data_IF_475057137086
#
_entry.id   IF_475057137086
#
_cell.length_a   1.000
_cell.length_b   1.000
_cell.length_c   1.000
_cell.angle_alpha   90.00
_cell.angle_beta   90.00
_cell.angle_gamma   90.00
#
_symmetry.space_group_name_H-M   'P 1'
#
loop_
_entity.id
_entity.type
_entity.pdbx_description
1 polymer ?
#
# COMPACT_ATOMS: atom_id res chain seq x y z
N UNK A 1 -6.03 -13.16 -11.35
CA UNK A 1 -6.96 -14.82 -12.21
C UNK A 1 -5.56 -15.42 -13.04
N UNK A 2 -5.40 -14.90 -14.33
CA UNK A 2 -4.45 -15.12 -15.23
C UNK A 2 -2.98 -15.49 -14.18
N UNK A 3 -2.74 -14.28 -13.67
CA UNK A 3 -1.34 -15.02 -12.98
C UNK A 3 -1.41 -16.06 -11.96
N UNK A 4 -2.81 -15.81 -11.20
CA UNK A 4 -2.88 -17.30 -10.52
C UNK A 4 -3.10 -18.59 -11.01
N UNK A 5 -3.37 -18.36 -12.12
CA UNK A 5 -3.64 -19.91 -12.75
C UNK A 5 -1.89 -20.41 -13.59
N UNK A 6 -1.23 -18.86 -14.36
CA UNK A 6 0.05 -19.02 -15.12
C UNK A 6 1.42 -18.33 -14.19
N UNK A 7 1.36 -18.11 -13.20
CA UNK A 7 2.21 -17.76 -12.15
C UNK A 7 2.65 -16.65 -12.67
N UNK A 8 3.18 -16.31 -13.90
CA UNK A 8 3.26 -15.09 -14.68
C UNK A 8 2.77 -14.82 -16.23
N UNK A 9 2.50 -13.45 -15.97
CA UNK A 9 2.19 -13.17 -17.70
C UNK A 9 3.20 -12.34 -18.08
N UNK A 10 4.53 -12.27 -18.06
CA UNK A 10 5.35 -12.18 -18.44
C UNK A 10 5.60 -12.97 -19.69
N UNK A 11 6.14 -12.58 -20.73
CA UNK A 11 6.46 -13.33 -22.09
C UNK A 11 4.91 -14.05 -22.40
N UNK A 12 4.20 -14.17 -22.09
CA UNK A 12 2.79 -15.28 -22.34
C UNK A 12 2.31 -14.55 -23.60
N UNK A 13 1.78 -14.97 -24.74
CA UNK A 13 1.17 -14.51 -25.91
C UNK A 13 0.02 -14.92 -25.62
N UNK A 14 -0.84 -13.53 -26.22
CA UNK A 14 -2.40 -13.57 -26.18
C UNK A 14 -2.67 -13.09 -27.20
N UNK A 15 -4.29 -14.36 -27.83
CA UNK A 15 -5.06 -14.02 -29.00
C UNK A 15 -5.92 -13.44 -29.18
N UNK A 16 -6.52 -12.03 -28.82
CA UNK A 16 -7.74 -10.67 -28.49
C UNK A 16 -9.05 -11.20 -29.60
N UNK A 17 -10.07 -11.46 -29.22
CA UNK A 17 -11.24 -12.02 -30.19
C UNK A 17 -11.93 -11.02 -29.67
N UNK A 18 -12.03 -9.59 -30.80
CA UNK A 18 -13.53 -8.43 -30.73
C UNK A 18 -11.79 -7.67 -30.57
N UNK A 19 -12.15 -6.72 -30.64
CA UNK A 19 -11.62 -5.56 -31.36
C UNK A 19 -12.96 -3.73 -30.40
N UNK A 20 -13.59 -3.98 -29.28
CA UNK A 20 -14.33 -3.16 -28.86
C UNK A 20 -13.50 -2.34 -27.50
N UNK A 21 -14.06 -1.88 -26.70
CA UNK A 21 -13.73 -0.88 -26.12
C UNK A 21 -13.47 -1.99 -24.53
N UNK A 22 -14.06 -2.58 -23.85
CA UNK A 22 -13.57 -4.05 -23.25
C UNK A 22 -12.21 -4.87 -23.95
N UNK A 23 -12.64 -4.70 -25.14
CA UNK A 23 -10.91 -5.66 -25.41
C UNK A 23 -9.79 -4.39 -25.89
N UNK A 24 -9.78 -3.69 -25.82
CA UNK A 24 -8.51 -2.43 -25.59
C UNK A 24 -8.21 -2.44 -24.33
N UNK A 25 -9.28 -2.32 -23.28
CA UNK A 25 -8.83 -2.24 -21.56
C UNK A 25 -8.04 -3.26 -21.19
N UNK A 26 -8.27 -4.75 -22.12
CA UNK A 26 -7.90 -5.85 -21.66
C UNK A 26 -6.59 -5.97 -22.12
N UNK A 27 -6.56 -5.13 -23.50
CA UNK A 27 -4.87 -6.09 -23.93
C UNK A 27 -3.87 -4.61 -23.14
N UNK A 28 -4.26 -3.63 -23.11
CA UNK A 28 -3.45 -2.38 -22.22
C UNK A 28 -3.10 -2.88 -21.24
N UNK A 29 -3.55 -3.86 -20.19
CA UNK A 29 -3.66 -4.51 -18.60
C UNK A 29 -2.50 -5.23 -18.49
N UNK A 30 -2.92 -6.26 -20.21
CA UNK A 30 -1.87 -7.76 -20.50
C UNK A 30 -0.54 -7.31 -20.71
N UNK A 31 -0.40 -6.40 -21.36
CA UNK A 31 0.67 -5.44 -21.92
C UNK A 31 1.42 -4.71 -20.70
N UNK A 32 0.87 -4.50 -20.01
CA UNK A 32 1.10 -3.09 -18.89
C UNK A 32 1.80 -4.03 -17.69
N UNK A 33 1.53 -5.80 -17.79
CA UNK A 33 2.28 -6.17 -17.05
C UNK A 33 3.01 -7.40 -17.80
N UNK A 34 3.71 -7.09 -18.93
CA UNK A 34 5.03 -7.94 -19.59
C UNK A 34 3.87 -8.47 -20.43
N UNK A 35 3.65 -8.96 -20.30
CA UNK A 35 2.52 -10.01 -22.06
C UNK A 35 3.74 -9.46 -23.09
N UNK A 36 3.53 -10.69 -23.44
CA UNK A 36 4.51 -11.19 -25.08
C UNK A 36 3.90 -10.53 -25.92
N UNK A 37 3.47 -11.17 -27.55
CA UNK A 37 2.85 -11.02 -28.28
C UNK A 37 1.19 -11.02 -28.18
N UNK A 38 0.67 -9.93 -28.89
CA UNK A 38 -0.47 -9.50 -28.69
C UNK A 38 -1.47 -9.48 -30.30
N UNK A 39 -1.67 -10.77 -30.19
CA UNK A 39 -2.34 -11.16 -31.79
C UNK A 39 -3.99 -10.66 -31.35
N UNK A 40 -4.33 -9.96 -32.20
CA UNK A 40 -6.43 -9.01 -32.37
C UNK A 40 -7.10 -9.44 -33.64
N UNK A 41 -8.03 -10.22 -33.02
CA UNK A 41 -9.03 -11.14 -34.28
C UNK A 41 -10.54 -10.53 -33.93
N UNK A 42 -10.36 -9.45 -35.28
CA UNK A 42 -12.09 -8.98 -35.44
C UNK A 42 -12.80 -9.47 -36.66
N UNK A 43 -14.49 -9.55 -36.88
CA UNK A 43 -14.71 -10.00 -38.18
C UNK A 43 -14.51 -9.24 -39.29
N UNK A 44 -14.54 -7.94 -38.61
CA UNK A 44 -14.34 -6.83 -39.73
C UNK A 44 -12.12 -6.42 -39.22
N UNK A 45 -11.65 -6.79 -40.69
CA UNK A 45 -9.87 -6.71 -40.48
C UNK A 45 -9.71 -5.59 -40.12
N UNK A 46 -10.15 -4.36 -40.69
CA UNK A 46 -9.82 -2.76 -40.16
C UNK A 46 -9.84 -2.84 -38.88
N UNK A 47 -10.93 -2.70 -37.68
CA UNK A 47 -11.16 -2.50 -36.44
C UNK A 47 -9.98 -3.65 -35.67
N UNK A 48 -9.60 -4.58 -36.12
CA UNK A 48 -8.33 -5.69 -35.44
C UNK A 48 -7.34 -4.69 -35.58
N UNK A 49 -7.14 -3.80 -36.99
CA UNK A 49 -5.74 -3.25 -37.48
C UNK A 49 -5.69 -1.70 -36.59
N UNK A 50 -6.76 -0.84 -36.38
CA UNK A 50 -6.82 -0.05 -35.68
C UNK A 50 -6.52 -0.10 -33.75
N UNK A 51 -7.00 -1.00 -33.47
CA UNK A 51 -6.89 -1.81 -32.58
C UNK A 51 -5.36 -2.13 -32.31
N UNK A 52 -5.00 -2.92 -32.55
CA UNK A 52 -2.95 -2.91 -33.18
C UNK A 52 -2.57 -2.46 -33.30
N UNK A 53 -2.73 -1.11 -34.09
CA UNK A 53 -1.69 0.18 -33.92
C UNK A 53 -2.17 0.93 -32.97
N UNK A 54 -3.21 0.76 -31.96
CA UNK A 54 -3.17 1.48 -30.65
C UNK A 54 -2.30 0.69 -29.46
N UNK A 55 -2.32 -0.48 -29.30
CA UNK A 55 -1.98 -0.96 -28.37
C UNK A 55 -0.41 -2.08 -28.70
N UNK A 56 -0.27 -1.44 -29.79
CA UNK A 56 1.43 -2.55 -30.35
C UNK A 56 0.92 -3.70 -30.91
N UNK A 57 -0.30 -4.03 -31.20
CA UNK A 57 -0.57 -5.50 -31.22
C UNK A 57 -0.36 -5.80 -32.66
N UNK A 58 -0.53 -7.52 -33.09
CA UNK A 58 -0.55 -7.61 -34.47
C UNK A 58 -2.30 -7.89 -34.75
N UNK A 59 -2.74 -7.23 -36.20
CA UNK A 59 -3.79 -8.15 -36.57
C UNK A 59 -3.45 -8.73 -37.48
N UNK A 60 -4.61 -10.12 -36.72
CA UNK A 60 -4.72 -11.46 -37.72
C UNK A 60 -6.29 -11.72 -38.48
N UNK A 61 -6.24 -11.73 -39.62
CA UNK A 61 -7.57 -12.41 -40.03
C UNK A 61 -8.27 -13.61 -39.41
N UNK A 62 -9.23 -13.26 -39.64
CA UNK A 62 -10.57 -14.63 -38.63
C UNK A 62 -9.99 -15.90 -39.05
N UNK A 63 -9.75 -15.83 -40.50
CA UNK A 63 -9.39 -17.39 -41.04
C UNK A 63 -8.46 -17.71 -40.84
N UNK A 64 -7.04 -16.67 -40.40
CA UNK A 64 -5.89 -17.02 -40.49
C UNK A 64 -5.27 -17.02 -38.93
N UNK A 65 -5.99 -17.31 -38.07
CA UNK A 65 -6.00 -17.89 -36.57
C UNK A 65 -4.87 -19.27 -36.26
N UNK A 66 -5.52 -19.93 -37.21
CA UNK A 66 -4.65 -21.06 -36.93
C UNK A 66 -3.16 -21.01 -37.23
N UNK A 67 -2.39 -19.70 -37.99
CA UNK A 67 -0.91 -19.75 -38.20
C UNK A 67 -0.40 -19.25 -36.96
N UNK A 68 -1.21 -18.73 -35.98
CA UNK A 68 -0.39 -18.06 -34.58
C UNK A 68 -1.05 -18.99 -33.72
N UNK A 69 -1.87 -19.70 -33.88
CA UNK A 69 -2.17 -20.30 -32.01
C UNK A 69 -1.41 -21.18 -31.63
N UNK A 70 -0.50 -21.59 -32.40
CA UNK A 70 0.39 -22.71 -31.96
C UNK A 70 1.63 -21.87 -30.54
N UNK A 71 1.34 -20.54 -31.23
CA UNK A 71 2.56 -19.33 -30.11
C UNK A 71 1.30 -19.10 -28.84
N UNK A 72 -0.28 -19.44 -29.45
CA UNK A 72 -0.74 -18.34 -28.13
C UNK A 72 -0.68 -19.31 -26.57
N UNK A 73 -0.84 -18.94 -25.55
CA UNK A 73 -1.23 -19.17 -24.17
C UNK A 73 -2.38 -18.82 -23.96
N UNK A 74 -2.86 -17.37 -23.92
CA UNK A 74 -4.03 -16.79 -23.54
C UNK A 74 -5.22 -16.84 -24.61
N UNK A 75 -6.32 -16.70 -24.52
CA UNK A 75 -7.33 -16.24 -25.68
C UNK A 75 -8.54 -15.97 -24.45
N UNK A 76 -8.58 -14.75 -25.47
CA UNK A 76 -9.88 -13.68 -24.74
C UNK A 76 -10.84 -13.46 -25.53
N UNK A 77 -12.01 -13.55 -25.00
CA UNK A 77 -12.97 -13.51 -25.75
C UNK A 77 -13.90 -12.53 -25.39
N UNK A 78 -14.67 -11.03 -26.72
CA UNK A 78 -14.63 -9.82 -25.71
C UNK A 78 -15.55 -9.53 -27.10
N UNK A 79 -16.72 -10.86 -28.18
CA UNK A 79 -17.19 -9.69 -29.38
C UNK A 79 -18.96 -9.57 -29.14
N UNK A 80 -19.13 -8.90 -29.50
CA UNK A 80 -20.70 -8.95 -29.63
C UNK A 80 -21.41 -10.00 -30.70
N UNK A 81 -20.76 -11.40 -30.54
CA UNK A 81 -21.58 -12.23 -31.60
C UNK A 81 -22.51 -13.28 -30.26
N UNK A 82 -23.91 -12.97 -31.65
CA UNK A 82 -25.00 -13.76 -30.62
C UNK A 82 -24.78 -14.82 -30.93
N UNK A 83 -23.97 -15.79 -31.04
CA UNK A 83 -23.45 -17.06 -30.98
C UNK A 83 -22.35 -17.44 -30.44
N UNK A 84 -21.44 -18.63 -30.25
CA UNK A 84 -20.07 -18.86 -29.82
C UNK A 84 -19.45 -18.91 -30.73
N UNK A 85 -18.27 -18.11 -30.79
CA UNK A 85 -17.22 -17.72 -31.21
C UNK A 85 -16.38 -18.67 -31.53
N UNK A 86 -16.16 -19.32 -30.15
CA UNK A 86 -15.51 -20.47 -29.95
C UNK A 86 -15.72 -21.90 -29.47
N UNK A 87 -15.77 -22.79 -30.32
CA UNK A 87 -16.75 -23.79 -30.12
C UNK A 87 -16.01 -24.92 -29.99
N UNK A 88 -16.13 -26.13 -29.29
CA UNK A 88 -15.61 -27.31 -28.92
C UNK A 88 -14.61 -28.07 -30.33
N UNK A 89 -15.39 -28.26 -31.86
CA UNK A 89 -14.37 -28.56 -32.82
C UNK A 89 -12.96 -27.47 -32.94
N UNK A 90 -13.68 -26.27 -33.04
CA UNK A 90 -12.44 -25.30 -33.56
C UNK A 90 -11.29 -25.38 -32.29
N UNK A 91 -11.71 -25.21 -31.04
CA UNK A 91 -10.72 -25.59 -29.85
C UNK A 91 -10.02 -26.99 -29.81
N UNK A 92 -10.30 -27.49 -30.32
CA UNK A 92 -9.72 -29.01 -30.54
C UNK A 92 -8.69 -29.33 -31.75
N UNK A 93 -8.94 -28.82 -32.48
CA UNK A 93 -7.98 -28.11 -34.22
C UNK A 93 -7.29 -27.16 -33.29
N UNK A 94 -7.32 -26.35 -32.32
CA UNK A 94 -6.32 -25.67 -32.10
C UNK A 94 -5.48 -26.34 -31.06
N UNK A 95 -5.83 -26.97 -30.06
CA UNK A 95 -5.31 -28.05 -29.16
C UNK A 95 -3.84 -28.75 -30.13
N UNK A 96 -4.46 -29.43 -31.01
CA UNK A 96 -3.69 -30.28 -31.71
C UNK A 96 -2.66 -29.65 -32.42
N UNK A 97 -2.67 -28.40 -33.17
CA UNK A 97 -1.85 -27.24 -33.83
C UNK A 97 -0.83 -27.05 -32.41
N UNK A 98 -1.45 -26.93 -30.98
CA UNK A 98 -0.62 -26.61 -30.04
C UNK A 98 0.38 -27.45 -29.20
N UNK A 99 0.23 -28.97 -29.75
CA UNK A 99 0.00 -30.40 -29.07
C UNK A 99 -0.13 -30.33 -27.73
N UNK A 100 -1.39 -30.08 -27.51
CA UNK A 100 -2.00 -30.02 -25.95
C UNK A 100 -1.46 -29.25 -25.04
N UNK A 101 -0.33 -28.63 -25.33
CA UNK A 101 0.02 -26.75 -24.56
C UNK A 101 -1.28 -26.50 -23.62
N UNK A 102 -0.66 -26.07 -22.36
CA UNK A 102 -1.83 -25.79 -21.45
C UNK A 102 -2.38 -24.42 -22.08
N UNK A 103 -3.72 -24.22 -22.41
CA UNK A 103 -4.20 -23.20 -22.84
C UNK A 103 -5.38 -22.89 -21.56
N UNK A 104 -5.00 -21.09 -21.43
CA UNK A 104 -6.08 -20.43 -20.75
C UNK A 104 -7.11 -19.50 -21.88
N UNK A 105 -8.67 -20.03 -21.48
CA UNK A 105 -9.33 -18.77 -21.68
C UNK A 105 -10.15 -17.99 -21.50
N UNK A 106 -10.50 -16.36 -21.00
CA UNK A 106 -11.20 -16.15 -20.81
C UNK A 106 -12.32 -15.29 -21.52
N UNK A 107 -13.59 -15.43 -21.14
CA UNK A 107 -14.63 -14.91 -21.67
C UNK A 107 -15.38 -14.27 -21.01
N UNK A 108 -15.04 -12.35 -21.22
CA UNK A 108 -15.32 -11.56 -20.97
C UNK A 108 -16.66 -11.04 -21.73
N UNK A 109 -17.26 -12.04 -22.77
CA UNK A 109 -18.41 -11.38 -23.61
C UNK A 109 -19.54 -11.81 -23.05
N UNK A 110 -20.63 -10.98 -23.12
CA UNK A 110 -22.27 -10.61 -23.50
C UNK A 110 -23.04 -10.69 -24.94
N UNK A 111 -23.54 -11.68 -25.02
CA UNK A 111 -23.67 -12.91 -24.86
C UNK A 111 -22.41 -13.42 -24.71
N UNK A 112 -22.29 -14.75 -23.99
CA UNK A 112 -20.68 -15.86 -24.04
C UNK A 112 -20.38 -16.40 -25.89
N UNK A 113 -19.21 -15.94 -25.76
CA UNK A 113 -18.47 -16.46 -26.90
C UNK A 113 -18.06 -17.36 -26.89
N UNK A 114 -17.51 -18.20 -26.20
CA UNK A 114 -17.40 -19.16 -25.78
C UNK A 114 -17.92 -20.64 -24.82
N UNK A 115 -18.42 -21.87 -26.22
CA UNK A 115 -18.80 -22.87 -25.76
C UNK A 115 -18.64 -23.25 -24.09
N UNK A 116 -19.00 -23.61 -23.12
CA UNK A 116 -18.71 -24.01 -22.12
C UNK A 116 -18.35 -25.46 -21.87
N UNK A 117 -18.65 -26.53 -22.69
CA UNK A 117 -18.27 -27.90 -23.23
C UNK A 117 -16.79 -27.97 -23.55
N UNK A 118 -16.23 -27.07 -24.00
CA UNK A 118 -14.97 -26.53 -24.07
C UNK A 118 -13.70 -27.48 -23.11
N UNK A 119 -14.53 -27.21 -21.45
CA UNK A 119 -13.73 -27.44 -20.67
C UNK A 119 -13.75 -28.87 -19.99
N UNK A 120 -14.08 -29.46 -20.78
CA UNK A 120 -13.88 -31.55 -21.49
C UNK A 120 -12.82 -31.72 -22.02
N UNK A 121 -12.11 -30.42 -22.71
CA UNK A 121 -10.58 -30.78 -23.83
C UNK A 121 -9.21 -30.78 -22.60
N UNK A 122 -8.94 -31.59 -22.66
CA UNK A 122 -7.72 -31.71 -22.64
C UNK A 122 -6.40 -30.42 -22.05
N UNK A 123 -5.88 -29.65 -20.89
CA UNK A 123 -5.03 -28.52 -21.06
C UNK A 123 -5.91 -27.25 -21.30
N UNK A 124 -7.33 -27.40 -21.18
CA UNK A 124 -8.22 -26.32 -21.75
C UNK A 124 -8.94 -25.85 -19.99
N UNK A 125 -8.56 -24.51 -19.98
CA UNK A 125 -8.84 -23.77 -18.81
C UNK A 125 -9.80 -22.79 -19.10
N UNK A 126 -11.20 -22.39 -18.87
CA UNK A 126 -11.69 -21.74 -18.93
C UNK A 126 -12.78 -20.68 -17.87
N UNK A 127 -12.49 -19.37 -17.94
CA UNK A 127 -13.15 -18.55 -16.92
C UNK A 127 -14.02 -17.65 -17.74
N UNK A 128 -15.00 -17.34 -16.96
CA UNK A 128 -16.14 -16.60 -17.59
C UNK A 128 -16.09 -15.13 -16.79
N UNK A 129 -17.13 -14.20 -16.99
CA UNK A 129 -17.49 -13.22 -16.14
C UNK A 129 -17.73 -12.82 -15.00
N UNK A 130 -18.03 -14.41 -14.73
CA UNK A 130 -19.25 -14.40 -13.54
C UNK A 130 -18.27 -14.90 -12.32
N UNK A 131 -17.18 -16.14 -12.76
CA UNK A 131 -15.76 -16.27 -12.04
C UNK A 131 -14.75 -15.21 -12.18
N UNK A 132 -15.49 -14.28 -12.60
CA UNK A 132 -14.35 -12.62 -12.61
C UNK A 132 -15.08 -12.29 -11.31
N UNK A 133 -16.13 -12.40 -11.04
CA UNK A 133 -16.79 -11.23 -10.71
C UNK A 133 -16.44 -11.87 -8.51
N UNK A 134 -16.65 -13.16 -8.64
CA UNK A 134 -15.92 -14.03 -6.98
C UNK A 134 -14.94 -13.34 -7.02
N UNK A 135 -13.80 -13.45 -7.72
CA UNK A 135 -12.21 -12.93 -7.93
C UNK A 135 -12.48 -11.75 -7.16
N UNK A 136 -13.23 -10.91 -7.43
CA UNK A 136 -13.60 -9.21 -7.33
C UNK A 136 -13.97 -9.49 -6.11
N UNK A 137 -14.98 -9.90 -5.47
CA UNK A 137 -15.29 -10.06 -4.33
C UNK A 137 -14.48 -10.53 -3.41
N UNK A 138 -13.03 -11.73 -3.35
CA UNK A 138 -12.57 -11.65 -2.50
C UNK A 138 -11.75 -10.66 -2.35
N UNK A 139 -11.25 -9.77 -3.49
CA UNK A 139 -9.73 -8.99 -3.44
C UNK A 139 -10.53 -7.45 -2.66
N UNK A 140 -12.00 -7.22 -2.44
CA UNK A 140 -12.89 -6.83 -1.80
C UNK A 140 -12.45 -6.83 -0.52
N UNK A 141 -13.21 -7.87 0.04
CA UNK A 141 -13.13 -7.93 1.33
C UNK A 141 -11.20 -8.14 1.90
N UNK A 142 -10.28 -8.28 1.14
CA UNK A 142 -8.88 -8.56 1.36
C UNK A 142 -8.31 -6.49 1.67
N UNK A 143 -9.02 -5.99 0.43
CA UNK A 143 -8.92 -4.74 0.60
C UNK A 143 -9.72 -3.53 1.76
N UNK A 144 -10.50 -4.66 2.47
CA UNK A 144 -11.21 -3.88 3.36
C UNK A 144 -10.60 -4.53 5.13
N UNK A 145 -10.01 -5.65 4.95
CA UNK A 145 -9.32 -5.93 5.63
C UNK A 145 -7.98 -5.17 6.05
N UNK A 146 -7.37 -5.11 4.97
CA UNK A 146 -5.74 -3.88 4.64
C UNK A 146 -6.31 -2.33 5.08
N UNK A 147 -7.59 -2.15 4.85
CA UNK A 147 -7.96 -0.44 5.21
C UNK A 147 -8.22 -0.28 6.51
N UNK A 148 -8.68 -1.67 7.34
CA UNK A 148 -9.16 -1.04 8.78
C UNK A 148 -7.93 -1.61 9.72
N UNK A 149 -6.91 -2.20 9.04
CA UNK A 149 -5.31 -2.62 9.39
C UNK A 149 -4.42 -1.15 9.76
N UNK A 150 -4.65 -0.32 8.58
CA UNK A 150 -3.85 0.99 8.37
C UNK A 150 -4.97 1.60 9.14
N UNK A 151 -6.41 1.85 9.23
CA UNK A 151 -6.87 2.78 10.14
C UNK A 151 -6.58 2.96 11.28
N UNK A 152 -5.89 1.66 12.03
CA UNK A 152 -5.35 1.35 13.70
C UNK A 152 -3.96 2.07 13.45
N UNK A 153 -2.98 2.27 12.24
CA UNK A 153 -1.61 2.51 12.14
C UNK A 153 -2.09 4.58 11.82
N UNK A 154 -3.29 4.93 11.62
CA UNK A 154 -3.32 6.08 11.59
C UNK A 154 -3.74 6.60 12.97
N UNK A 155 -4.45 6.32 13.42
CA UNK A 155 -5.16 6.64 15.01
C UNK A 155 -4.23 6.39 15.87
N UNK A 156 -3.07 5.37 16.13
CA UNK A 156 -2.07 5.31 16.33
C UNK A 156 -1.11 6.36 16.56
N UNK A 157 -0.88 7.05 15.45
CA UNK A 157 -0.37 7.77 14.65
C UNK A 157 -0.74 9.55 15.59
N UNK A 158 -2.00 9.60 15.14
CA UNK A 158 -2.63 10.60 15.35
C UNK A 158 -2.48 10.68 16.76
N UNK A 159 -2.49 9.68 17.45
CA UNK A 159 -2.95 10.12 18.98
C UNK A 159 -1.39 10.32 19.72
N UNK A 160 -0.53 9.54 19.10
CA UNK A 160 1.00 10.09 19.32
C UNK A 160 1.26 11.80 18.79
N UNK A 161 0.72 12.24 17.77
CA UNK A 161 0.63 13.32 17.22
C UNK A 161 -0.11 14.42 18.59
N UNK A 162 -1.08 14.12 18.79
CA UNK A 162 -1.68 15.10 20.03
C UNK A 162 -1.40 14.93 21.03
N UNK A 163 -0.53 14.31 21.89
CA UNK A 163 0.38 14.06 22.66
C UNK A 163 1.21 14.93 22.79
N UNK A 164 2.04 14.49 21.83
CA UNK A 164 3.12 15.92 20.93
C UNK A 164 2.86 16.84 21.23
N UNK A 165 1.27 17.70 20.27
CA UNK A 165 1.12 18.84 20.27
C UNK A 165 0.82 19.31 21.98
N UNK A 166 -0.46 18.76 23.08
CA UNK A 166 -0.65 18.85 24.08
C UNK A 166 0.67 19.23 25.00
N UNK A 167 2.24 18.71 24.64
CA UNK A 167 3.13 19.21 25.00
C UNK A 167 3.29 20.72 24.94
N UNK A 168 3.47 20.92 23.46
CA UNK A 168 4.05 22.24 22.99
C UNK A 168 3.18 23.33 23.74
N UNK A 169 2.02 23.39 24.27
CA UNK A 169 1.93 24.80 24.91
C UNK A 169 2.28 24.84 26.49
N UNK A 170 2.62 23.60 27.15
CA UNK A 170 3.47 23.97 28.37
C UNK A 170 5.01 23.93 28.00
N UNK A 171 5.22 23.32 26.82
CA UNK A 171 6.90 23.25 26.98
C UNK A 171 8.05 24.63 27.16
N UNK A 172 7.48 26.00 26.89
CA UNK A 172 8.14 27.09 27.30
C UNK A 172 8.54 26.87 28.68
N UNK A 173 7.18 26.91 29.51
CA UNK A 173 7.61 26.59 31.12
C UNK A 173 8.43 25.63 31.40
N UNK A 174 8.30 24.22 31.24
CA UNK A 174 9.05 23.03 31.49
C UNK A 174 10.36 23.66 31.54
N UNK A 175 10.57 24.08 30.12
CA UNK A 175 12.22 24.09 29.89
C UNK A 175 12.90 25.28 31.04
N UNK A 176 11.93 26.34 30.69
CA UNK A 176 12.67 28.03 32.30
C UNK A 176 13.16 27.22 33.20
N UNK A 177 11.42 26.18 33.83
CA UNK A 177 12.01 26.18 35.38
C UNK A 177 13.24 24.87 34.77
N UNK A 178 13.76 24.03 34.05
CA UNK A 178 14.48 22.80 33.89
C UNK A 178 16.06 23.49 33.74
N UNK A 179 15.95 24.54 33.64
CA UNK A 179 16.96 25.68 33.03
C UNK A 179 17.05 26.48 33.98
N UNK A 180 16.50 27.07 34.90
CA UNK A 180 16.69 27.57 36.45
C UNK A 180 17.06 26.65 36.83
N UNK A 181 16.43 25.83 37.41
CA UNK A 181 17.02 24.61 38.52
C UNK A 181 18.32 23.73 38.09
N UNK A 182 18.88 23.75 36.68
CA UNK A 182 20.11 23.33 36.37
C UNK A 182 21.43 24.64 36.38
N UNK A 183 20.55 25.46 36.27
CA UNK A 183 21.81 26.91 36.38
C UNK A 183 21.93 26.84 37.83
N UNK A 184 21.18 26.63 38.92
CA UNK A 184 21.62 26.92 40.44
C UNK A 184 21.78 25.61 40.73
N UNK A 185 21.87 24.48 40.24
CA UNK A 185 22.51 23.32 40.63
C UNK A 185 23.65 23.58 40.01
N UNK A 186 24.39 24.27 39.03
CA UNK A 186 25.65 23.92 38.59
C UNK A 186 26.16 25.46 39.31
N UNK A 187 25.42 26.40 39.79
CA UNK A 187 26.50 27.29 40.21
C UNK A 187 26.43 26.90 41.86
N UNK A 188 26.06 25.94 42.56
CA UNK A 188 26.10 25.36 43.86
C UNK A 188 27.29 24.23 43.69
N UNK A 189 27.18 23.46 42.77
CA UNK A 189 27.96 22.13 42.73
C UNK A 189 29.61 23.11 42.07
N UNK A 190 29.69 24.02 41.75
CA UNK A 190 30.87 24.85 41.28
C UNK A 190 31.26 25.45 42.95
N UNK A 191 30.55 26.40 43.20
CA UNK A 191 30.75 27.14 45.02
C UNK A 191 30.91 25.47 45.31
N UNK A 192 30.64 24.60 45.57
CA UNK A 192 31.36 23.47 46.79
C UNK A 192 32.48 23.29 46.58
N UNK A 193 32.68 22.32 45.00
CA UNK A 193 33.85 22.78 44.62
C UNK A 193 35.66 23.68 44.90
N UNK A 194 34.82 24.96 45.14
CA UNK A 194 36.05 25.75 45.46
C UNK A 194 35.87 25.53 46.88
N UNK A 195 35.20 25.10 47.68
CA UNK A 195 35.18 25.16 49.12
C UNK A 195 35.83 23.99 49.80
N UNK A 196 35.98 23.14 49.09
CA UNK A 196 36.65 21.65 49.49
C UNK A 196 37.09 21.24 48.59
N UNK A 197 38.55 21.84 48.14
CA UNK A 197 39.43 21.59 47.49
C UNK A 197 40.10 20.27 47.61
N UNK A 198 40.04 19.40 49.13
CA UNK A 198 40.58 18.87 49.15
C UNK A 198 40.03 17.27 49.14
N UNK A 199 39.00 17.55 47.91
CA UNK A 199 38.24 15.93 47.58
C UNK A 199 38.47 15.63 46.32
N UNK A 200 38.71 14.94 46.40
CA UNK A 200 38.98 14.15 44.76
C UNK A 200 38.16 13.91 43.45
N UNK A 201 38.48 13.78 42.48
CA UNK A 201 37.66 14.04 41.36
C UNK A 201 36.25 13.21 41.14
N UNK A 202 36.86 11.70 41.71
CA UNK A 202 35.98 10.87 41.98
C UNK A 202 34.87 11.02 43.26
N UNK A 203 35.43 11.35 44.39
CA UNK A 203 34.21 12.19 45.11
C UNK A 203 33.78 13.17 44.67
N UNK A 204 34.13 14.01 43.81
CA UNK A 204 33.40 15.30 43.77
C UNK A 204 32.38 14.78 42.80
N UNK A 205 32.76 13.69 41.79
CA UNK A 205 31.76 13.11 40.85
C UNK A 205 30.30 12.46 41.57
N UNK A 206 30.25 11.93 42.54
CA UNK A 206 29.46 11.52 43.72
C UNK A 206 28.77 12.83 43.87
N UNK A 207 29.36 13.62 44.50
CA UNK A 207 28.77 14.90 44.68
C UNK A 207 27.55 15.69 43.65
N UNK A 208 28.17 15.65 42.75
CA UNK A 208 27.84 16.11 41.19
C UNK A 208 26.26 15.04 40.93
N UNK A 209 26.52 13.90 41.09
CA UNK A 209 25.52 12.85 40.79
C UNK A 209 23.98 12.81 41.74
N UNK A 210 24.27 13.25 42.86
CA UNK A 210 23.83 13.33 43.96
C UNK A 210 22.81 14.42 43.54
N UNK A 211 23.32 16.02 43.59
CA UNK A 211 22.83 17.48 42.96
C UNK A 211 22.25 16.91 42.18
N UNK A 212 22.29 16.15 41.05
CA UNK A 212 21.61 15.93 39.58
C UNK A 212 20.54 14.65 39.74
N UNK A 213 20.50 13.74 40.97
CA UNK A 213 19.40 13.42 41.28
C UNK A 213 18.33 14.16 42.39
N UNK A 214 19.00 14.87 42.88
CA UNK A 214 17.61 15.70 43.78
C UNK A 214 17.16 16.38 43.09
N UNK A 215 17.80 17.64 42.15
CA UNK A 215 17.06 18.31 41.41
C UNK A 215 16.31 17.49 40.86
N UNK A 216 16.54 16.53 40.43
CA UNK A 216 15.29 15.25 39.14
C UNK A 216 13.81 15.50 40.19
N UNK A 217 14.21 14.74 41.49
CA UNK A 217 13.40 14.16 42.33
C UNK A 217 12.29 15.64 42.48
N UNK A 218 12.62 16.71 43.08
CA UNK A 218 12.29 17.78 43.69
C UNK A 218 11.47 18.13 42.48
N UNK A 219 11.83 18.23 40.91
CA UNK A 219 11.12 18.96 39.68
C UNK A 219 10.09 17.89 39.16
N UNK A 220 10.42 16.14 39.82
CA UNK A 220 10.01 15.36 39.14
C UNK A 220 8.13 15.76 39.19
N UNK A 221 7.56 15.75 40.50
CA UNK A 221 5.85 16.56 40.45
C UNK A 221 5.31 17.56 39.85
N UNK A 222 6.24 18.35 39.57
CA UNK A 222 5.42 19.90 39.18
C UNK A 222 5.68 19.53 37.48
N UNK A 223 6.71 19.45 37.19
CA UNK A 223 6.52 18.93 35.65
C UNK A 223 5.95 18.27 34.82
N UNK A 224 5.28 16.88 35.76
CA UNK A 224 4.41 15.61 35.50
C UNK A 224 3.21 16.70 36.06
N UNK A 225 2.80 17.52 36.60
CA UNK A 225 1.60 18.36 36.99
C UNK A 225 0.97 19.22 35.52
N UNK A 226 2.37 19.52 35.41
CA UNK A 226 2.42 20.62 34.37
C UNK A 226 1.92 19.95 32.78
N UNK A 227 2.66 19.12 32.39
CA UNK A 227 2.17 18.37 31.46
C UNK A 227 0.67 17.65 31.59
N UNK A 228 0.52 17.27 32.52
CA UNK A 228 -0.86 16.60 32.97
C UNK A 228 -2.33 17.74 32.98
N UNK A 229 -1.71 18.23 32.99
CA UNK A 229 -2.55 19.93 32.60
C UNK A 229 -2.73 20.33 30.94
N UNK A 230 -2.04 20.16 30.31
CA UNK A 230 -1.75 20.55 29.19
C UNK A 230 -2.88 20.24 28.55
N UNK A 231 -3.63 21.60 27.41
CA UNK A 231 -4.61 21.88 27.06
C UNK A 231 -5.85 21.08 27.94
N UNK A 232 -5.75 21.34 29.48
CA UNK A 232 -6.79 21.25 29.88
C UNK A 232 -7.70 22.78 30.13
N UNK A 233 -8.22 22.52 31.02
CA UNK A 233 -8.81 24.38 31.45
C UNK A 233 -8.32 24.63 32.72
N UNK A 234 -7.28 23.55 33.47
CA UNK A 234 -6.63 23.96 34.35
C UNK A 234 -4.98 24.00 34.02
N UNK A 235 -4.94 23.99 32.66
CA UNK A 235 -3.66 24.65 32.13
C UNK A 235 -3.03 25.62 32.71
N UNK A 236 -3.80 26.89 32.43
CA UNK A 236 -3.57 28.37 32.54
C UNK A 236 -3.33 28.80 34.37
N UNK A 237 -4.13 28.00 35.04
CA UNK A 237 -3.97 27.90 36.64
C UNK A 237 -2.52 27.67 37.01
N UNK A 238 -2.39 25.96 36.40
CA UNK A 238 -1.10 25.14 36.68
C UNK A 238 0.43 26.00 36.06
N UNK A 239 -0.08 26.58 35.16
CA UNK A 239 1.59 27.27 34.51
C UNK A 239 1.31 28.97 35.24
N UNK A 240 0.56 29.55 35.86
CA UNK A 240 0.53 30.94 36.88
C UNK A 240 1.06 30.25 38.03
N UNK A 241 0.05 29.28 38.72
CA UNK A 241 1.13 28.75 39.82
C UNK A 241 2.79 28.64 39.86
N UNK A 242 3.01 27.97 38.76
CA UNK A 242 4.15 27.36 38.73
C UNK A 242 5.34 28.52 38.18
N UNK A 243 4.56 29.85 37.55
CA UNK A 243 5.63 30.46 37.46
C UNK A 243 5.81 31.35 38.68
N UNK A 244 4.47 31.73 38.95
CA UNK A 244 4.92 32.14 40.54
C UNK A 244 5.73 31.60 41.97
N UNK A 245 5.51 30.40 42.14
CA UNK A 245 6.56 29.75 42.70
C UNK A 245 7.45 29.84 42.68
N UNK A 246 8.36 29.76 41.40
CA UNK A 246 9.90 29.30 40.86
C UNK A 246 9.96 30.66 40.01
N UNK A 247 9.75 32.10 40.58
CA UNK A 247 9.90 33.19 39.68
C UNK A 247 10.19 33.22 38.38
N UNK A 248 9.69 32.30 37.59
CA UNK A 248 10.33 31.93 35.94
C UNK A 248 9.79 33.05 35.50
N UNK A 249 10.63 34.12 34.39
CA UNK A 249 11.12 35.08 33.65
C UNK A 249 10.96 34.29 32.76
N UNK A 250 9.19 33.87 31.94
CA UNK A 250 9.41 33.55 30.63
C UNK A 250 9.14 34.90 29.49
N UNK A 251 10.09 35.32 28.44
CA UNK A 251 9.33 36.15 27.64
C UNK A 251 8.70 35.79 26.65
N UNK A 252 7.46 36.15 26.55
CA UNK A 252 6.49 35.80 25.28
C UNK A 252 6.97 35.80 24.05
#
# INVERSE_FOLDING_TARGET
MAEKQLGSLSGRNLLLYGAGQMARLTAQNFLGKGAGKLYIVNRHLERAQELAADVGGQAIHYKEVQSVVSDVDIIIASTGAPHYVITVPRLQRFQELRQGRPLLLIDIAVPRDVDPAVTRLPGVTLYNIDDLQEVVHDNEATRQREAVAASYIVDEAVNTMIERYQYLSVRPVVLSLSQQAERTRLHFVKRARNKLPELTDDQFRVVENLSHILVRKILRAPLRRTVEAANTPDEDRVVRELRNVFNLDIKE
#
